data_IF_504947273687
#
_entry.id   IF_504947273687
#
_cell.length_a   1.000
_cell.length_b   1.000
_cell.length_c   1.000
_cell.angle_alpha   90.00
_cell.angle_beta   90.00
_cell.angle_gamma   90.00
#
_symmetry.space_group_name_H-M   'P 1'
#
loop_
_entity.id
_entity.type
_entity.pdbx_description
1 polymer ?
#
# COMPACT_ATOMS: atom_id res chain seq x y z
N UNK A 1 -20.70 10.34 6.81
CA UNK A 1 -19.90 11.29 6.02
C UNK A 1 -18.39 11.13 6.28
N UNK A 2 -17.38 10.33 7.31
CA UNK A 2 -16.31 10.61 7.62
C UNK A 2 -15.49 9.87 6.77
N UNK A 3 -15.84 8.41 6.56
CA UNK A 3 -15.19 7.33 5.75
C UNK A 3 -14.31 7.74 5.01
N UNK A 4 -15.51 8.57 3.65
CA UNK A 4 -14.89 9.23 2.26
C UNK A 4 -13.55 10.27 2.92
N UNK A 5 -13.87 11.09 3.43
CA UNK A 5 -13.20 12.18 4.13
C UNK A 5 -11.71 11.48 4.01
N UNK A 6 -11.59 10.37 4.87
CA UNK A 6 -10.63 9.79 5.86
C UNK A 6 -9.90 8.70 4.59
N UNK A 7 -10.63 8.49 3.42
CA UNK A 7 -10.34 7.54 2.49
C UNK A 7 -9.15 8.65 0.96
N UNK A 8 -9.83 9.99 1.36
CA UNK A 8 -9.43 11.06 0.19
C UNK A 8 -8.36 11.24 0.94
N UNK A 9 -8.02 11.52 2.41
CA UNK A 9 -7.05 12.25 3.48
C UNK A 9 -5.54 11.11 3.29
N UNK A 10 -6.17 9.98 3.36
CA UNK A 10 -5.41 8.21 2.69
C UNK A 10 -4.67 8.32 1.80
N UNK A 11 -5.50 8.76 0.90
CA UNK A 11 -5.09 8.93 -0.97
C UNK A 11 -4.16 9.84 -0.96
N UNK A 12 -4.21 11.59 -0.25
CA UNK A 12 -3.35 12.46 -0.40
C UNK A 12 -1.98 12.41 0.25
N UNK A 13 -1.93 11.51 1.75
CA UNK A 13 -1.08 11.85 2.16
C UNK A 13 -0.06 10.19 1.68
N UNK A 14 -0.90 9.31 2.34
CA UNK A 14 0.10 7.92 2.10
C UNK A 14 -0.10 6.87 0.85
N UNK A 15 -1.35 7.35 0.14
CA UNK A 15 -1.49 6.85 -1.68
C UNK A 15 -0.46 7.63 -2.63
N UNK A 16 -0.75 9.04 -1.99
CA UNK A 16 0.37 9.91 -3.05
C UNK A 16 1.59 9.89 -2.94
N UNK A 17 2.05 9.55 -1.36
CA UNK A 17 3.76 9.76 -1.66
C UNK A 17 3.71 8.06 -1.98
N UNK A 18 3.17 7.39 -1.65
CA UNK A 18 3.74 5.43 -1.75
C UNK A 18 3.92 5.23 -3.37
N UNK A 19 2.49 5.71 -4.02
CA UNK A 19 1.82 5.62 -5.17
C UNK A 19 2.75 6.44 -6.79
N UNK A 20 3.16 7.62 -5.88
CA UNK A 20 4.10 8.26 -6.63
C UNK A 20 5.80 7.97 -6.47
N UNK A 21 6.40 7.32 -5.89
CA UNK A 21 7.29 6.81 -6.24
C UNK A 21 7.41 6.15 -7.19
N UNK A 22 6.34 4.91 -7.32
CA UNK A 22 6.29 4.11 -8.99
C UNK A 22 5.54 4.76 -9.85
N UNK A 23 4.52 5.22 -10.16
CA UNK A 23 3.52 5.54 -11.14
C UNK A 23 4.39 7.05 -11.01
N UNK A 24 4.38 7.71 -10.11
CA UNK A 24 4.76 9.19 -10.26
C UNK A 24 6.04 9.41 -11.51
N UNK A 25 7.06 8.21 -11.06
CA UNK A 25 8.11 8.27 -11.47
C UNK A 25 8.17 8.11 -13.52
N UNK A 26 6.98 7.08 -13.52
CA UNK A 26 6.67 6.62 -14.97
C UNK A 26 6.49 7.95 -15.43
N UNK A 27 5.34 8.70 -15.11
CA UNK A 27 4.36 10.09 -14.96
C UNK A 27 5.59 10.70 -15.60
N UNK A 28 6.03 10.92 -14.63
CA UNK A 28 7.22 11.81 -14.94
C UNK A 28 8.25 11.97 -16.06
N UNK A 29 8.64 10.81 -16.17
CA UNK A 29 9.86 9.84 -17.24
C UNK A 29 8.89 9.93 -18.48
N UNK A 30 7.90 10.13 -18.76
CA UNK A 30 7.19 9.97 -19.91
C UNK A 30 6.86 11.43 -20.64
N UNK A 31 6.35 12.17 -19.52
CA UNK A 31 6.27 13.77 -19.89
C UNK A 31 7.80 14.11 -20.34
N UNK A 32 8.58 13.97 -19.61
CA UNK A 32 10.22 14.26 -19.78
C UNK A 32 10.50 13.89 -21.29
N UNK A 33 10.25 12.92 -21.50
CA UNK A 33 10.96 12.45 -22.73
C UNK A 33 9.85 12.97 -23.67
N UNK A 34 8.95 13.45 -23.69
CA UNK A 34 7.94 14.02 -24.72
C UNK A 34 8.35 15.39 -24.95
N UNK A 35 8.78 16.31 -23.84
CA UNK A 35 9.20 17.45 -23.54
C UNK A 35 10.64 17.65 -24.85
N UNK A 36 11.43 16.39 -24.38
CA UNK A 36 12.96 16.54 -25.46
C UNK A 36 12.29 16.12 -26.84
N UNK A 37 11.38 15.66 -27.07
CA UNK A 37 10.54 15.54 -28.50
C UNK A 37 9.96 16.78 -29.20
N UNK A 38 9.53 17.83 -28.12
CA UNK A 38 8.66 18.44 -28.80
C UNK A 38 9.20 19.82 -28.60
N UNK A 39 9.97 20.23 -27.82
CA UNK A 39 11.33 21.42 -27.90
C UNK A 39 12.16 21.14 -29.83
N UNK A 40 11.91 19.88 -30.21
CA UNK A 40 12.11 19.82 -31.28
C UNK A 40 11.38 20.61 -32.47
N UNK A 41 10.67 20.44 -32.12
CA UNK A 41 8.96 20.73 -32.81
C UNK A 41 8.42 22.12 -32.64
N UNK A 42 8.90 23.02 -32.92
CA UNK A 42 7.96 24.65 -32.21
C UNK A 42 6.76 24.76 -32.25
N UNK A 43 5.98 24.18 -30.98
CA UNK A 43 4.59 24.81 -31.42
C UNK A 43 4.27 24.47 -29.49
N UNK A 44 4.27 25.76 -28.66
CA UNK A 44 3.81 25.50 -27.31
C UNK A 44 2.18 25.53 -27.26
N UNK A 45 1.45 24.09 -26.51
CA UNK A 45 0.26 23.97 -26.07
C UNK A 45 0.18 22.98 -24.76
N UNK A 46 0.25 23.40 -23.62
CA UNK A 46 -0.28 23.00 -22.28
C UNK A 46 0.29 22.41 -21.81
N UNK A 47 0.97 22.23 -21.17
CA UNK A 47 2.11 21.70 -20.03
C UNK A 47 0.86 20.39 -19.60
N UNK A 48 -0.12 21.02 -18.77
CA UNK A 48 -0.93 20.46 -18.03
C UNK A 48 -1.76 19.25 -18.61
N UNK A 49 -2.00 19.47 -20.63
CA UNK A 49 -2.83 18.51 -20.81
C UNK A 49 -2.82 17.22 -20.64
N UNK A 50 -1.71 16.58 -21.34
CA UNK A 50 -1.07 15.04 -20.66
C UNK A 50 -0.90 14.52 -19.26
N UNK A 51 -1.03 15.29 -18.89
CA UNK A 51 -1.14 14.96 -16.85
C UNK A 51 -2.76 15.08 -16.69
N UNK A 52 -3.43 15.27 -16.76
CA UNK A 52 -4.77 15.44 -16.59
C UNK A 52 -5.48 14.28 -17.32
N UNK A 53 -5.04 13.63 -18.58
CA UNK A 53 -5.16 12.80 -19.41
C UNK A 53 -4.74 11.63 -18.21
N UNK A 54 -3.44 11.66 -18.26
CA UNK A 54 -3.14 10.15 -17.09
C UNK A 54 -3.76 10.50 -16.15
N UNK A 55 -4.25 11.66 -15.55
CA UNK A 55 -5.42 11.31 -13.83
C UNK A 55 -6.89 11.18 -14.40
N UNK A 56 -7.40 11.70 -15.29
CA UNK A 56 -8.76 11.30 -15.44
C UNK A 56 -8.78 9.85 -16.06
N UNK A 57 -8.08 9.24 -16.96
CA UNK A 57 -7.53 7.85 -17.29
C UNK A 57 -7.66 7.44 -16.02
N UNK A 58 -6.59 7.61 -15.16
CA UNK A 58 -6.82 6.55 -13.98
C UNK A 58 -7.85 6.48 -12.73
N UNK A 59 -8.61 8.19 -12.52
CA UNK A 59 -9.75 8.17 -12.07
C UNK A 59 -10.70 7.14 -12.61
N UNK A 60 -10.96 6.83 -13.87
CA UNK A 60 -12.38 6.56 -14.70
C UNK A 60 -12.16 5.11 -14.35
N UNK A 61 -10.53 4.63 -14.56
CA UNK A 61 -10.37 3.04 -14.23
C UNK A 61 -10.97 2.54 -12.95
N UNK A 62 -10.03 3.21 -12.34
CA UNK A 62 -10.09 2.89 -10.91
C UNK A 62 -11.77 2.86 -10.19
N UNK A 63 -12.41 4.01 -10.52
CA UNK A 63 -13.98 4.23 -9.92
C UNK A 63 -14.81 2.78 -10.78
N UNK A 64 -14.24 2.34 -11.75
CA UNK A 64 -15.07 1.52 -13.11
C UNK A 64 -14.72 0.33 -11.82
N UNK A 65 -12.70 -0.09 -11.49
CA UNK A 65 -12.62 -0.89 -10.58
C UNK A 65 -13.42 -1.24 -9.92
N UNK A 66 -13.95 0.19 -8.61
CA UNK A 66 -14.45 -0.18 -7.56
C UNK A 66 -15.31 -0.36 -7.04
N UNK A 67 -16.74 0.11 -8.51
CA UNK A 67 -18.03 -0.66 -8.62
C UNK A 67 -17.92 -2.43 -8.91
N UNK A 68 -16.60 -2.73 -9.57
CA UNK A 68 -16.52 -4.19 -9.78
C UNK A 68 -16.15 -4.74 -8.62
N UNK A 69 -15.32 -4.41 -7.65
CA UNK A 69 -14.62 -5.07 -6.60
C UNK A 69 -16.11 -4.95 -5.44
N UNK A 70 -16.47 -4.14 -5.43
CA UNK A 70 -17.94 -3.31 -4.53
C UNK A 70 -19.02 -4.32 -4.57
N UNK A 71 -19.07 -4.43 -5.75
CA UNK A 71 -20.35 -5.29 -6.68
C UNK A 71 -19.78 -6.71 -6.35
N UNK A 72 -18.70 -6.82 -6.42
CA UNK A 72 -18.13 -8.79 -6.18
C UNK A 72 -18.38 -8.82 -4.50
N UNK A 73 -17.98 -7.36 -3.58
CA UNK A 73 -17.94 -8.00 -2.33
C UNK A 73 -19.61 -7.97 -1.80
N UNK A 74 -20.91 -7.32 -2.55
CA UNK A 74 -22.30 -7.64 -2.48
C UNK A 74 -22.91 -8.87 -2.97
N UNK A 75 -22.07 -9.55 -3.96
CA UNK A 75 -22.38 -10.99 -4.38
C UNK A 75 -22.07 -12.10 -4.04
N UNK A 76 -20.78 -11.81 -2.96
CA UNK A 76 -20.37 -12.74 -2.40
C UNK A 76 -20.69 -12.44 -0.24
N UNK A 77 -21.41 -12.87 0.25
CA UNK A 77 -21.10 -12.90 1.50
C UNK A 77 -19.75 -14.29 1.45
N UNK A 78 -18.44 -14.06 0.47
CA UNK A 78 -17.41 -15.22 0.30
C UNK A 78 -17.42 -16.02 1.30
N UNK A 79 -17.44 -17.43 1.79
CA UNK A 79 -16.59 -18.00 2.79
C UNK A 79 -15.11 -17.63 3.29
N UNK A 80 -14.94 -17.67 3.73
CA UNK A 80 -13.55 -17.71 4.70
C UNK A 80 -12.96 -18.26 3.57
N UNK A 81 -13.05 -19.30 3.13
CA UNK A 81 -12.33 -20.51 2.31
C UNK A 81 -11.83 -19.38 0.61
N UNK A 82 -12.98 -18.81 0.08
CA UNK A 82 -12.96 -18.38 -1.42
C UNK A 82 -12.45 -17.15 -0.82
N UNK A 83 -12.50 -15.87 0.12
CA UNK A 83 -11.60 -14.79 0.35
C UNK A 83 -10.33 -15.39 -0.05
N UNK A 84 -9.84 -16.59 1.21
CA UNK A 84 -8.34 -17.18 1.20
C UNK A 84 -8.30 -17.29 -0.42
N UNK A 85 -8.55 -18.58 -1.03
CA UNK A 85 -8.47 -19.10 -2.03
C UNK A 85 -8.29 -17.74 -2.56
N UNK A 86 -8.94 -16.67 -3.40
CA UNK A 86 -8.79 -15.07 -4.01
C UNK A 86 -7.25 -14.70 -3.65
N UNK A 87 -7.57 -14.45 -2.08
CA UNK A 87 -6.13 -13.55 -1.97
C UNK A 87 -4.40 -14.66 -1.95
N UNK A 88 -4.52 -15.99 -2.54
CA UNK A 88 -3.67 -16.98 -2.16
C UNK A 88 -3.36 -16.71 -3.95
N UNK A 89 -4.86 -16.85 -4.80
CA UNK A 89 -4.03 -16.25 -6.52
C UNK A 89 -3.71 -14.98 -6.48
N UNK A 90 -4.08 -13.72 -5.68
CA UNK A 90 -3.42 -12.57 -6.16
C UNK A 90 -2.08 -12.35 -5.27
N UNK A 91 -2.13 -13.14 -4.01
CA UNK A 91 -0.71 -13.01 -4.14
C UNK A 91 0.13 -13.93 -4.86
N UNK A 92 -0.02 -15.14 -5.30
CA UNK A 92 0.48 -15.62 -6.10
C UNK A 92 1.20 -15.09 -7.46
N UNK A 93 0.38 -14.27 -8.13
CA UNK A 93 0.26 -13.55 -9.11
C UNK A 93 1.44 -12.34 -8.93
N UNK A 94 1.50 -11.70 -7.40
CA UNK A 94 1.70 -10.22 -7.10
C UNK A 94 3.44 -10.82 -7.05
N UNK A 95 3.87 -11.99 -6.37
CA UNK A 95 5.00 -12.78 -6.17
C UNK A 95 5.64 -13.14 -7.51
N UNK A 96 4.78 -13.69 -8.71
CA UNK A 96 5.16 -13.72 -9.84
C UNK A 96 5.79 -12.94 -10.68
N UNK A 97 5.22 -11.50 -11.07
CA UNK A 97 5.00 -10.04 -11.50
C UNK A 97 6.74 -9.65 -10.66
N UNK A 98 6.73 -9.42 -9.55
CA UNK A 98 7.76 -9.00 -8.73
C UNK A 98 9.04 -9.93 -8.93
N UNK A 99 8.95 -11.70 -9.00
CA UNK A 99 10.21 -12.25 -9.77
C UNK A 99 10.62 -11.90 -10.96
N UNK A 100 9.22 -11.77 -11.47
CA UNK A 100 9.81 -11.09 -13.22
C UNK A 100 10.62 -10.01 -13.11
N UNK A 101 10.09 -9.22 -12.27
CA UNK A 101 10.45 -7.86 -12.59
C UNK A 101 12.23 -8.18 -12.11
N UNK A 102 12.53 -9.10 -11.23
CA UNK A 102 13.77 -8.75 -10.62
C UNK A 102 14.43 -10.33 -11.94
N UNK A 103 13.96 -10.70 -13.05
CA UNK A 103 14.54 -11.39 -13.55
C UNK A 103 14.97 -12.82 -13.26
N UNK A 104 14.99 -13.07 -12.03
CA UNK A 104 15.18 -14.57 -11.23
C UNK A 104 15.47 -15.49 -12.02
N UNK A 105 14.06 -15.88 -13.24
CA UNK A 105 13.85 -16.84 -13.87
C UNK A 105 13.09 -16.64 -14.51
N UNK A 106 13.41 -16.99 -16.36
CA UNK A 106 12.73 -16.86 -17.39
C UNK A 106 11.19 -17.28 -17.59
N UNK A 107 10.63 -18.20 -16.91
CA UNK A 107 9.58 -18.51 -16.32
C UNK A 107 8.50 -17.48 -15.29
N UNK A 108 8.79 -16.77 -14.84
CA UNK A 108 8.22 -15.62 -14.44
C UNK A 108 7.86 -14.68 -15.47
N UNK A 109 8.63 -14.72 -16.60
CA UNK A 109 8.05 -13.70 -17.23
C UNK A 109 6.26 -13.49 -17.89
N UNK A 110 6.08 -14.75 -17.97
CA UNK A 110 4.43 -15.15 -17.78
C UNK A 110 3.71 -14.65 -16.72
N UNK A 111 3.88 -13.80 -16.03
CA UNK A 111 3.03 -13.50 -14.90
C UNK A 111 2.69 -12.22 -15.22
N UNK A 112 3.94 -11.16 -16.29
CA UNK A 112 3.78 -10.18 -16.86
C UNK A 112 3.21 -10.16 -18.14
N UNK A 113 1.87 -9.72 -18.22
CA UNK A 113 0.86 -9.82 -19.06
C UNK A 113 1.43 -8.61 -20.23
N UNK A 114 2.61 -8.95 -21.19
CA UNK A 114 2.75 -7.99 -21.88
C UNK A 114 1.54 -7.34 -22.70
N UNK A 115 1.78 -6.44 -23.38
CA UNK A 115 0.70 -5.48 -24.20
C UNK A 115 0.54 -6.81 -25.91
N UNK A 116 -0.32 -6.31 -25.97
CA UNK A 116 -0.54 -7.15 -27.30
C UNK A 116 -0.09 -6.14 -28.57
N UNK A 117 0.62 -7.09 -29.55
CA UNK A 117 1.45 -6.36 -29.95
C UNK A 117 0.50 -5.81 -31.41
N UNK A 118 -1.05 -5.97 -31.33
CA UNK A 118 -2.32 -4.61 -31.66
C UNK A 118 -2.43 -3.51 -31.14
N UNK A 119 -1.89 -3.19 -29.66
CA UNK A 119 -2.02 -2.18 -28.86
C UNK A 119 -0.59 -1.63 -29.04
N UNK A 120 0.60 -2.17 -29.37
CA UNK A 120 1.76 -1.62 -29.46
C UNK A 120 2.29 -1.09 -30.36
N UNK A 121 1.19 -1.29 -31.66
CA UNK A 121 1.14 -1.07 -33.26
C UNK A 121 0.66 0.06 -32.98
N UNK A 122 -1.16 0.22 -32.34
CA UNK A 122 -1.79 1.39 -32.38
C UNK A 122 -1.02 2.39 -31.59
N UNK A 123 -0.71 2.31 -30.46
CA UNK A 123 0.15 3.55 -30.12
C UNK A 123 1.29 4.03 -31.03
N UNK A 124 2.22 3.22 -32.08
CA UNK A 124 3.10 3.79 -32.60
C UNK A 124 2.46 3.81 -33.99
N UNK A 125 1.13 3.70 -34.45
CA UNK A 125 0.56 4.28 -35.84
C UNK A 125 0.01 6.14 -35.17
N UNK A 126 -0.27 6.19 -34.02
CA UNK A 126 -0.78 7.45 -33.93
C UNK A 126 0.04 8.62 -33.13
N UNK A 127 0.96 8.51 -34.39
CA UNK A 127 1.94 9.61 -34.09
C UNK A 127 1.60 10.88 -33.55
N UNK A 128 0.54 11.49 -34.33
CA UNK A 128 -0.02 12.83 -33.98
C UNK A 128 -0.68 13.20 -32.50
N UNK A 129 -1.53 12.02 -32.31
CA UNK A 129 -2.26 11.67 -30.97
C UNK A 129 -0.85 11.62 -29.86
N UNK A 130 0.12 11.45 -30.16
CA UNK A 130 1.21 11.44 -28.83
C UNK A 130 1.24 12.21 -27.98
N UNK A 131 0.23 13.02 -27.42
CA UNK A 131 -0.01 14.34 -26.65
C UNK A 131 -0.57 13.66 -26.06
N UNK A 132 -2.26 12.69 -25.68
CA UNK A 132 -2.61 12.85 -24.37
C UNK A 132 -2.91 11.01 -24.36
N UNK A 133 -2.84 10.17 -25.26
CA UNK A 133 -3.01 8.90 -25.92
C UNK A 133 -1.97 8.18 -24.93
N UNK A 134 -0.27 8.07 -24.89
CA UNK A 134 0.82 7.66 -23.70
C UNK A 134 0.52 7.94 -22.40
N UNK A 135 -0.04 8.84 -21.98
CA UNK A 135 -0.23 9.29 -20.25
C UNK A 135 -1.81 8.58 -19.89
N UNK A 136 -2.70 9.27 -21.02
CA UNK A 136 -3.43 8.10 -21.05
C UNK A 136 -4.12 6.86 -20.79
N UNK A 137 -3.10 6.45 -21.38
CA UNK A 137 -3.11 4.68 -21.80
C UNK A 137 -2.13 4.14 -19.61
N UNK A 138 -0.93 5.18 -20.14
CA UNK A 138 -0.37 4.43 -18.46
C UNK A 138 -0.88 5.03 -17.51
N UNK A 139 -1.82 6.33 -17.27
CA UNK A 139 -3.27 6.01 -16.04
C UNK A 139 -3.94 4.91 -16.31
N UNK A 140 -4.45 4.27 -17.04
CA UNK A 140 -5.32 3.26 -17.32
C UNK A 140 -4.43 1.63 -16.81
N UNK A 141 -3.03 1.61 -17.23
CA UNK A 141 -2.22 0.90 -16.32
C UNK A 141 -1.86 0.87 -15.47
N UNK A 142 -2.13 1.91 -14.41
CA UNK A 142 -1.92 1.72 -13.20
C UNK A 142 -2.45 1.24 -12.26
N UNK A 143 -3.29 0.53 -12.53
CA UNK A 143 -4.28 -1.02 -11.83
C UNK A 143 -3.23 -1.83 -11.50
N UNK A 144 -2.40 -2.21 -12.86
CA UNK A 144 -1.36 -3.20 -12.79
C UNK A 144 -0.54 -3.08 -11.78
N UNK A 145 -0.17 -1.70 -11.40
CA UNK A 145 0.83 -1.69 -10.55
C UNK A 145 0.66 -1.11 -9.35
N UNK A 146 0.27 -1.48 -8.81
CA UNK A 146 -0.64 -1.44 -7.35
C UNK A 146 0.49 -0.92 -6.16
N UNK A 147 0.03 -0.12 -5.43
CA UNK A 147 1.07 0.16 -4.40
C UNK A 147 0.03 -0.38 -2.86
N UNK A 148 1.08 -0.30 -1.87
CA UNK A 148 0.64 -1.33 -0.79
C UNK A 148 -0.66 -0.42 0.12
N UNK A 149 -0.93 0.68 -0.07
CA UNK A 149 -1.88 2.02 -0.13
C UNK A 149 -2.87 1.31 -0.85
N UNK A 150 -3.05 1.54 -1.79
CA UNK A 150 -3.66 0.80 -3.28
C UNK A 150 -4.24 -0.08 -2.77
N UNK A 151 -4.17 -1.56 -2.31
CA UNK A 151 -4.30 -2.94 -1.81
C UNK A 151 -5.29 -2.97 -1.03
N UNK A 152 -5.12 -2.42 0.20
CA UNK A 152 -5.61 -2.10 1.25
C UNK A 152 -6.54 -1.54 0.80
N UNK A 153 -7.33 -0.05 0.21
CA UNK A 153 -8.22 0.48 -0.40
C UNK A 153 -8.86 -0.36 -1.27
N UNK A 154 -8.01 -1.36 -2.30
CA UNK A 154 -9.45 -2.39 -2.82
C UNK A 154 -9.71 -3.16 -2.20
N UNK A 155 -9.15 -3.89 -0.79
CA UNK A 155 -9.44 -4.98 0.22
C UNK A 155 -10.46 -3.97 1.15
N UNK A 156 -10.52 -2.59 1.48
CA UNK A 156 -11.62 -1.99 1.61
C UNK A 156 -12.92 -1.91 0.92
N UNK A 157 -12.71 -1.59 -0.53
CA UNK A 157 -13.60 -1.38 -1.54
C UNK A 157 -14.73 -2.97 -1.36
N UNK A 158 -13.82 -4.28 -1.49
CA UNK A 158 -14.27 -5.27 -1.57
C UNK A 158 -15.53 -5.62 -0.48
N UNK A 159 -14.71 -5.53 1.48
CA UNK A 159 -15.05 -5.47 2.15
C UNK A 159 -16.35 -4.55 2.43
N UNK A 160 -16.53 -3.41 1.77
CA UNK A 160 -17.50 -2.50 1.81
C UNK A 160 -18.86 -3.11 1.33
N UNK A 161 -19.32 -4.35 -0.08
CA UNK A 161 -20.29 -5.07 -0.07
C UNK A 161 -21.51 -4.61 -0.81
N UNK A 162 -20.54 -3.25 -1.33
CA UNK A 162 -21.63 -2.56 -2.34
C UNK A 162 -20.98 -1.82 -3.61
N UNK A 163 -21.28 -1.93 -4.65
CA UNK A 163 -20.98 -1.33 -6.05
C UNK A 163 -20.60 0.14 -5.50
N UNK A 164 -21.70 0.86 -5.17
CA UNK A 164 -22.05 2.59 -5.36
C UNK A 164 -20.94 2.29 -4.31
N UNK A 165 -20.93 2.29 -2.64
CA UNK A 165 -19.37 2.25 -1.48
C UNK A 165 -18.04 2.13 -2.23
N UNK A 166 -18.47 0.95 -2.93
CA UNK A 166 -16.50 0.48 -3.95
C UNK A 166 -16.24 1.64 -4.84
N UNK A 167 -16.87 2.39 -5.51
CA UNK A 167 -16.70 3.18 -6.78
C UNK A 167 -16.44 4.25 -5.84
N UNK A 168 -16.99 4.93 -4.64
CA UNK A 168 -16.94 6.27 -4.16
C UNK A 168 -15.76 5.96 -3.09
N UNK A 169 -15.56 4.87 -2.84
CA UNK A 169 -13.72 4.34 -2.04
C UNK A 169 -12.82 4.65 -3.01
N UNK A 170 -12.87 4.31 -4.33
CA UNK A 170 -11.70 4.28 -5.35
C UNK A 170 -11.67 5.58 -5.89
N UNK A 171 -12.63 6.24 -6.00
CA UNK A 171 -13.02 7.08 -6.70
C UNK A 171 -12.39 8.75 -5.31
N UNK A 172 -12.68 8.60 -4.44
CA UNK A 172 -12.65 9.62 -3.33
C UNK A 172 -10.58 9.53 -2.94
N UNK A 173 -10.67 7.78 -2.99
CA UNK A 173 -8.91 7.60 -2.81
C UNK A 173 -7.76 8.11 -4.02
N UNK A 174 -8.46 7.88 -5.35
CA UNK A 174 -7.81 8.86 -6.88
C UNK A 174 -7.58 10.21 -6.81
N UNK A 175 -8.53 10.72 -6.34
CA UNK A 175 -9.20 12.30 -5.96
C UNK A 175 -8.09 12.84 -5.05
N UNK A 176 -7.82 11.86 -4.02
CA UNK A 176 -6.80 12.19 -2.93
C UNK A 176 -5.29 12.29 -3.47
N UNK A 177 -5.25 11.35 -4.32
CA UNK A 177 -3.63 11.33 -5.20
C UNK A 177 -3.66 12.19 -6.28
N UNK A 178 -4.50 12.64 -6.73
CA UNK A 178 -4.27 13.58 -8.50
C UNK A 178 -3.43 15.01 -7.76
N UNK A 179 -3.97 15.79 -6.78
CA UNK A 179 -3.10 16.94 -6.61
C UNK A 179 -1.34 16.84 -6.45
N UNK A 180 -0.80 15.44 -6.02
CA UNK A 180 0.52 14.61 -5.54
C UNK A 180 1.18 14.63 -7.21
N UNK A 181 0.23 13.62 -7.64
CA UNK A 181 0.71 13.50 -9.38
C UNK A 181 0.30 14.44 -10.31
N UNK A 182 -0.23 15.39 -10.13
CA UNK A 182 -0.53 16.56 -11.07
C UNK A 182 0.78 17.72 -10.51
N UNK A 183 0.61 17.78 -9.18
CA UNK A 183 2.57 18.66 -8.65
C UNK A 183 3.54 17.81 -9.53
N UNK A 184 3.60 16.62 -9.32
CA UNK A 184 4.94 15.70 -9.63
C UNK A 184 5.02 16.20 -11.29
N UNK A 185 3.77 15.57 -12.20
CA UNK A 185 3.77 16.27 -13.16
C UNK A 185 3.94 17.54 -14.23
N UNK A 186 3.57 18.28 -13.35
CA UNK A 186 3.62 19.75 -13.56
C UNK A 186 5.28 20.34 -13.25
N UNK A 187 5.67 19.99 -12.59
CA UNK A 187 7.81 20.09 -12.04
C UNK A 187 8.09 19.61 -13.19
N UNK A 188 7.86 18.17 -13.28
CA UNK A 188 8.36 17.42 -14.56
C UNK A 188 8.10 18.12 -15.45
N UNK A 189 7.41 18.98 -16.41
CA UNK A 189 7.75 20.01 -17.55
C UNK A 189 7.83 21.10 -16.91
N UNK A 190 8.16 21.16 -16.09
CA UNK A 190 9.31 22.77 -15.72
C UNK A 190 10.22 22.79 -15.39
N UNK A 191 11.48 21.67 -15.17
CA UNK A 191 12.45 21.27 -14.85
C UNK A 191 13.70 21.00 -16.38
N UNK A 192 14.50 22.23 -16.83
CA UNK A 192 15.03 22.31 -18.06
C UNK A 192 16.38 21.32 -17.43
N UNK A 193 16.92 20.42 -18.66
CA UNK A 193 17.87 19.43 -19.34
C UNK A 193 18.71 18.91 -17.90
N UNK A 194 19.33 20.12 -17.16
CA UNK A 194 20.50 19.66 -16.26
C UNK A 194 19.82 19.88 -14.75
N UNK A 195 18.70 20.19 -14.71
CA UNK A 195 17.91 20.12 -13.38
C UNK A 195 17.39 18.88 -13.67
N UNK A 196 16.51 18.14 -14.51
CA UNK A 196 15.93 16.74 -14.77
C UNK A 196 17.08 16.03 -14.54
N UNK A 197 18.35 15.81 -14.88
CA UNK A 197 19.18 14.81 -14.60
C UNK A 197 19.44 14.58 -12.88
N UNK A 198 19.45 15.96 -12.53
CA UNK A 198 19.77 15.97 -10.90
C UNK A 198 18.33 15.27 -10.04
N UNK A 199 17.41 16.24 -10.72
CA UNK A 199 15.73 15.67 -10.37
C UNK A 199 15.27 14.23 -10.09
N UNK A 200 15.81 13.97 -11.59
CA UNK A 200 15.84 12.02 -11.55
C UNK A 200 16.49 11.45 -10.54
N UNK A 201 17.88 11.87 -10.54
CA UNK A 201 18.79 11.14 -9.69
C UNK A 201 18.54 10.64 -8.16
N UNK A 202 17.82 12.25 -7.59
CA UNK A 202 17.18 12.44 -6.35
C UNK A 202 16.20 11.59 -6.27
N UNK A 203 15.43 11.60 -6.88
CA UNK A 203 13.86 10.64 -7.16
C UNK A 203 14.53 9.54 -7.14
N UNK A 204 15.08 8.92 -7.82
CA UNK A 204 15.57 7.50 -8.08
C UNK A 204 16.50 7.21 -6.29
N UNK A 205 17.09 8.07 -5.58
CA UNK A 205 17.56 7.59 -4.58
C UNK A 205 16.25 8.07 -3.67
N UNK A 206 15.57 8.57 -3.47
CA UNK A 206 13.96 8.66 -2.50
C UNK A 206 13.77 7.10 -2.76
N UNK A 207 13.12 6.90 -4.14
CA UNK A 207 12.24 5.23 -4.13
C UNK A 207 12.85 4.25 -3.81
N UNK A 208 14.84 4.50 -4.00
CA UNK A 208 15.55 3.34 -3.39
C UNK A 208 15.52 3.52 -1.69
N UNK A 209 15.06 4.56 -1.30
CA UNK A 209 15.10 4.43 0.32
C UNK A 209 13.69 4.28 0.61
N UNK A 210 12.41 4.56 0.11
CA UNK A 210 11.31 3.90 0.60
C UNK A 210 11.59 2.37 0.10
N UNK A 211 11.90 2.46 -1.18
CA UNK A 211 11.96 0.18 -1.37
C UNK A 211 12.41 -0.06 -0.35
N UNK A 212 13.40 -0.01 0.50
CA UNK A 212 13.97 -0.57 1.85
C UNK A 212 13.17 -0.52 2.82
N UNK A 213 12.10 0.66 3.10
CA UNK A 213 11.14 1.03 4.04
C UNK A 213 10.19 0.06 3.57
N UNK A 214 10.28 -0.33 2.78
CA UNK A 214 8.42 -1.20 2.20
C UNK A 214 9.37 -2.21 2.40
N UNK A 215 10.67 -2.88 2.19
CA UNK A 215 11.35 -4.29 2.24
C UNK A 215 10.97 -4.69 3.59
N UNK A 216 11.39 -3.37 4.20
CA UNK A 216 11.66 -3.56 5.84
C UNK A 216 10.60 -4.05 6.56
N UNK A 217 9.00 -3.31 6.19
CA UNK A 217 7.95 -3.90 6.43
C UNK A 217 7.42 -4.25 6.00
N UNK A 218 7.74 -5.47 4.67
CA UNK A 218 7.50 -6.69 4.72
C UNK A 218 8.19 -8.00 4.77
N UNK A 219 9.31 -7.87 5.46
CA UNK A 219 10.03 -8.44 6.29
C UNK A 219 9.43 -8.54 7.80
N UNK A 220 8.88 -7.17 8.45
CA UNK A 220 8.21 -7.71 9.15
C UNK A 220 6.55 -7.80 9.72
N UNK A 221 6.17 -8.04 8.17
CA UNK A 221 4.90 -8.87 7.87
C UNK A 221 5.16 -10.11 7.99
N UNK A 222 6.35 -10.80 7.79
CA UNK A 222 6.57 -11.85 8.10
C UNK A 222 6.49 -12.70 9.62
N UNK A 223 6.19 -11.43 10.43
CA UNK A 223 6.53 -11.97 12.10
C UNK A 223 8.47 -11.96 12.64
N UNK A 224 9.50 -11.97 11.52
CA UNK A 224 10.90 -11.89 11.29
C UNK A 224 11.34 -11.19 12.55
N UNK A 225 11.77 -11.48 14.01
CA UNK A 225 12.44 -10.64 14.69
C UNK A 225 13.57 -9.42 13.97
N UNK A 226 14.21 -10.04 12.46
CA UNK A 226 15.38 -9.49 11.81
C UNK A 226 14.62 -8.35 10.65
N UNK A 227 14.21 -6.96 11.56
CA UNK A 227 13.54 -5.80 11.30
C UNK A 227 14.99 -4.39 10.44
N UNK A 228 15.09 -4.32 10.03
CA UNK A 228 16.21 -3.10 9.78
C UNK A 228 16.17 -2.15 11.02
N UNK A 229 15.08 -1.70 11.80
CA UNK A 229 15.00 -0.50 12.90
C UNK A 229 15.83 -2.09 14.56
N UNK A 230 15.58 -2.94 14.52
CA UNK A 230 16.27 -3.60 15.23
C UNK A 230 17.88 -3.62 14.75
N UNK A 231 18.23 -4.47 14.08
CA UNK A 231 19.66 -3.73 13.11
C UNK A 231 20.16 -2.31 13.23
N UNK A 232 19.56 -1.38 13.00
CA UNK A 232 19.84 0.22 12.68
C UNK A 232 19.84 0.55 14.38
N UNK A 233 19.21 0.18 15.69
CA UNK A 233 19.26 0.36 16.63
C UNK A 233 20.37 -0.34 17.65
N UNK A 234 20.57 -1.65 16.94
CA UNK A 234 21.67 -2.88 17.30
C UNK A 234 23.32 -2.26 16.87
N UNK A 235 23.36 -1.16 16.01
CA UNK A 235 24.46 -0.31 15.34
C UNK A 235 24.37 1.03 16.22
N UNK A 236 22.68 2.05 16.29
CA UNK A 236 23.13 3.00 16.87
C UNK A 236 23.63 2.77 18.08
N UNK A 237 23.18 1.76 18.94
CA UNK A 237 24.11 1.29 20.35
C UNK A 237 24.93 0.91 20.33
N UNK A 238 25.61 0.40 19.89
CA UNK A 238 27.16 0.54 19.84
C UNK A 238 28.02 1.78 19.01
N UNK A 239 27.47 2.70 18.95
CA UNK A 239 27.78 4.34 18.88
C UNK A 239 28.07 5.00 19.57
N UNK A 240 26.45 5.08 20.13
CA UNK A 240 25.93 6.02 21.17
C UNK A 240 25.57 4.87 22.76
N UNK A 241 26.02 5.26 23.70
CA UNK A 241 26.09 4.77 24.98
C UNK A 241 24.63 5.03 25.21
N UNK A 242 23.76 4.13 24.89
CA UNK A 242 22.39 3.83 25.58
C UNK A 242 22.07 3.71 26.78
N UNK A 243 22.15 3.91 28.18
CA UNK A 243 21.83 3.29 28.91
C UNK A 243 20.23 3.12 28.87
N UNK A 244 19.92 1.53 28.18
CA UNK A 244 18.55 1.57 28.05
C UNK A 244 18.48 0.12 27.50
N UNK A 245 19.13 -0.79 28.57
CA UNK A 245 19.01 -2.18 29.15
C UNK A 245 17.24 -1.83 29.49
N UNK A 246 16.71 -3.06 28.60
CA UNK A 246 15.11 -3.22 28.78
C UNK A 246 15.23 -3.19 30.20
N UNK A 247 14.68 -2.20 31.21
CA UNK A 247 14.46 -2.63 33.06
C UNK A 247 13.49 -3.43 32.74
N UNK A 248 13.47 -4.96 33.20
CA UNK A 248 12.93 -5.61 33.74
C UNK A 248 11.15 -5.11 34.21
N UNK A 249 10.64 -4.41 33.25
CA UNK A 249 9.22 -3.93 33.53
C UNK A 249 8.50 -5.42 34.23
N UNK A 250 8.27 -5.21 35.61
CA UNK A 250 7.49 -5.95 36.55
C UNK A 250 5.99 -5.76 35.94
N UNK A 251 5.86 -6.55 34.80
CA UNK A 251 4.46 -6.87 34.34
C UNK A 251 3.74 -6.92 35.69
N UNK A 252 2.66 -6.28 35.44
CA UNK A 252 1.86 -6.68 36.64
C UNK A 252 1.19 -7.50 35.65
N UNK A 253 0.75 -8.89 35.90
CA UNK A 253 0.38 -10.21 34.90
C UNK A 253 -0.83 -10.32 35.34
N UNK A 254 -1.83 -9.45 34.50
CA UNK A 254 -3.00 -10.00 34.48
C UNK A 254 -3.22 -11.20 33.37
N UNK A 255 -3.05 -11.92 33.83
CA UNK A 255 -2.91 -13.16 32.75
C UNK A 255 -4.34 -13.26 32.48
N UNK A 256 -4.96 -12.40 31.98
CA UNK A 256 -6.38 -12.27 31.09
C UNK A 256 -7.02 -13.60 30.23
N UNK A 257 -7.95 -13.34 29.85
CA UNK A 257 -8.64 -14.16 28.56
C UNK A 257 -8.82 -13.46 27.83
N UNK A 258 -9.34 -12.42 28.08
CA UNK A 258 -9.37 -10.61 27.53
C UNK A 258 -8.95 -10.17 27.55
N UNK A 259 -7.84 -9.71 26.62
CA UNK A 259 -7.17 -8.38 26.37
C UNK A 259 -7.73 -7.33 25.55
N UNK A 260 -7.51 -6.18 25.53
CA UNK A 260 -7.71 -4.83 24.94
C UNK A 260 -6.93 -4.07 24.17
N UNK A 261 -7.36 -3.51 22.82
CA UNK A 261 -6.47 -3.16 22.03
C UNK A 261 -7.34 -2.06 21.37
N UNK A 262 -6.77 -0.69 21.89
CA UNK A 262 -6.94 0.54 21.39
C UNK A 262 -6.25 1.04 20.02
N UNK A 263 -7.27 1.24 18.66
CA UNK A 263 -6.74 1.46 17.65
C UNK A 263 -6.81 2.90 17.32
N UNK A 264 -5.69 3.61 17.28
CA UNK A 264 -5.68 5.36 17.60
C UNK A 264 -5.19 5.69 16.20
N UNK A 265 -4.80 6.94 15.90
CA UNK A 265 -4.17 7.08 14.69
C UNK A 265 -2.57 7.12 15.28
N UNK A 266 -1.99 7.23 16.32
CA UNK A 266 -1.04 7.07 16.43
C UNK A 266 -0.12 5.42 16.61
N UNK A 267 -1.20 4.39 16.07
CA UNK A 267 -1.19 2.96 16.13
C UNK A 267 -1.62 2.24 17.40
N UNK A 268 -1.47 1.14 17.69
CA UNK A 268 -2.16 0.10 18.43
C UNK A 268 -1.36 0.73 20.20
N UNK A 269 -2.68 0.24 20.58
CA UNK A 269 -2.44 0.83 22.63
C UNK A 269 -3.30 -0.30 22.95
N UNK A 270 -2.45 -0.99 24.28
CA UNK A 270 -1.08 -1.28 24.32
C UNK A 270 -0.52 -2.02 23.33
N UNK A 271 0.77 -1.84 22.92
CA UNK A 271 1.73 -2.45 21.56
C UNK A 271 2.46 -3.84 22.53
N UNK A 272 2.43 -4.06 23.78
CA UNK A 272 2.99 -5.24 23.71
C UNK A 272 1.74 -5.68 25.41
N UNK A 273 1.75 -6.84 25.24
CA UNK A 273 0.71 -7.82 25.78
C UNK A 273 1.35 -8.53 26.50
N UNK A 274 0.67 -9.84 27.42
CA UNK A 274 1.03 -10.76 27.91
C UNK A 274 0.03 -12.08 27.80
N UNK A 275 -0.04 -12.74 27.13
CA UNK A 275 -0.90 -14.24 27.68
C UNK A 275 -0.49 -15.40 27.88
N UNK A 276 -1.31 -16.38 28.91
CA UNK A 276 -0.43 -17.41 28.92
C UNK A 276 -0.77 -18.85 27.74
N UNK A 277 0.07 -19.60 27.72
CA UNK A 277 0.40 -20.59 26.83
C UNK A 277 -0.92 -21.71 27.12
N UNK A 278 -1.27 -21.84 26.09
CA UNK A 278 -2.03 -23.17 25.72
C UNK A 278 -3.43 -22.62 25.56
N UNK A 279 -4.25 -21.62 26.20
CA UNK A 279 -5.37 -20.85 26.30
C UNK A 279 -5.95 -20.18 25.51
N UNK A 280 -7.24 -20.11 25.31
CA UNK A 280 -8.22 -19.44 24.66
C UNK A 280 -8.27 -17.95 24.85
N UNK A 281 -7.73 -17.07 24.27
CA UNK A 281 -7.86 -15.71 24.47
C UNK A 281 -8.75 -15.02 22.83
N UNK A 282 -9.82 -13.96 23.94
CA UNK A 282 -10.46 -13.17 23.16
C UNK A 282 -9.51 -11.47 23.61
N UNK A 283 -9.26 -11.15 22.18
CA UNK A 283 -8.99 -10.21 22.11
C UNK A 283 -10.01 -8.94 21.49
N UNK A 284 -10.26 -7.99 22.13
CA UNK A 284 -11.36 -7.17 21.82
C UNK A 284 -10.52 -6.01 21.12
N UNK A 285 -10.62 -5.54 19.82
CA UNK A 285 -10.46 -4.47 18.89
C UNK A 285 -10.99 -3.12 19.36
N UNK A 286 -10.66 -2.19 19.67
CA UNK A 286 -11.66 -0.81 19.64
C UNK A 286 -11.00 -0.02 19.01
N UNK A 287 -11.47 0.78 17.77
CA UNK A 287 -11.11 1.64 16.75
C UNK A 287 -11.81 3.02 17.49
N UNK A 288 -10.31 3.74 17.75
CA UNK A 288 -10.73 4.86 18.80
C UNK A 288 -10.01 6.10 17.62
N UNK A 289 -10.38 6.34 16.60
CA UNK A 289 -9.45 7.18 16.03
C UNK A 289 -8.59 7.17 14.67
N UNK A 290 -8.14 5.61 14.75
CA UNK A 290 -7.56 4.80 13.79
C UNK A 290 -7.66 4.97 11.99
N UNK A 291 -6.93 5.48 11.56
CA UNK A 291 -7.50 5.41 9.92
C UNK A 291 -6.63 5.05 8.90
N UNK A 292 -6.95 4.64 7.51
CA UNK A 292 -6.07 3.66 7.04
C UNK A 292 -5.73 2.52 7.51
N UNK A 293 -4.39 2.19 7.56
CA UNK A 293 -3.96 0.92 7.37
C UNK A 293 -4.12 0.41 9.09
N UNK A 294 -3.87 1.69 9.79
CA UNK A 294 -4.43 0.82 10.89
C UNK A 294 -5.68 0.47 11.45
N UNK A 295 -6.72 0.54 10.40
CA UNK A 295 -8.24 -0.26 10.72
C UNK A 295 -8.22 -1.81 10.25
N UNK A 296 -7.02 -1.99 9.68
CA UNK A 296 -6.58 -3.26 9.00
C UNK A 296 -5.90 -4.09 10.39
N UNK A 297 -5.76 -4.71 11.42
CA UNK A 297 -5.29 -5.82 12.47
C UNK A 297 -4.75 -6.95 11.92
N UNK A 298 -3.77 -7.49 11.80
CA UNK A 298 -3.42 -8.66 11.59
C UNK A 298 -2.46 -9.03 12.01
N UNK A 299 -2.62 -10.55 12.36
CA UNK A 299 -1.69 -11.53 13.24
C UNK A 299 -1.06 -12.44 12.17
N UNK A 300 0.01 -11.96 11.41
CA UNK A 300 0.21 -13.24 10.69
C UNK A 300 0.27 -14.64 11.03
N UNK A 301 0.74 -14.86 11.90
CA UNK A 301 1.40 -16.53 12.79
C UNK A 301 0.15 -17.06 12.79
N UNK A 302 -0.99 -16.94 13.06
CA UNK A 302 -2.11 -17.48 13.10
C UNK A 302 -3.35 -16.90 11.86
N UNK A 303 -2.76 -16.36 11.08
CA UNK A 303 -3.73 -16.28 9.79
C UNK A 303 -4.70 -15.09 10.02
N UNK A 304 -4.86 -14.59 11.16
CA UNK A 304 -5.72 -13.44 11.45
C UNK A 304 -5.83 -11.82 10.78
N UNK A 305 -7.20 -11.64 10.12
CA UNK A 305 -6.71 -10.34 9.37
C UNK A 305 -8.35 -9.70 10.04
N UNK A 306 -8.40 -8.73 10.54
CA UNK A 306 -9.71 -8.09 10.53
C UNK A 306 -9.55 -6.45 10.13
N UNK A 307 -10.82 -5.51 9.89
CA UNK A 307 -10.53 -4.54 9.46
C UNK A 307 -11.97 -4.11 10.62
N UNK A 308 -11.12 -2.94 11.63
CA UNK A 308 -12.27 -2.32 12.60
C UNK A 308 -12.28 -1.12 12.00
N UNK A 309 -13.67 -0.58 11.38
CA UNK A 309 -13.92 0.60 10.89
C UNK A 309 -13.80 1.76 12.32
N UNK A 310 -13.04 3.03 11.80
CA UNK A 310 -13.20 4.60 12.70
C UNK A 310 -14.35 3.73 13.48
N UNK A 311 -14.81 4.02 14.80
CA UNK A 311 -16.01 4.22 16.07
C UNK A 311 -16.39 2.84 16.17
N UNK A 312 -15.83 1.59 15.30
CA UNK A 312 -15.95 0.23 15.31
C UNK A 312 -15.83 -0.60 16.63
N UNK A 313 -16.21 -1.57 17.13
CA UNK A 313 -15.13 -2.54 18.16
C UNK A 313 -15.44 -3.76 16.80
N UNK A 314 -14.55 -4.34 17.30
CA UNK A 314 -14.51 -6.09 16.93
C UNK A 314 -13.76 -7.25 17.93
N UNK A 315 -13.75 -8.10 18.04
CA UNK A 315 -13.09 -9.08 18.66
C UNK A 315 -12.77 -10.44 17.75
N UNK A 316 -11.37 -10.62 18.29
CA UNK A 316 -10.65 -11.92 17.72
C UNK A 316 -10.73 -13.23 18.56
N UNK A 317 -10.66 -13.75 18.79
CA UNK A 317 -10.55 -15.00 19.63
C UNK A 317 -9.48 -16.29 18.77
N UNK A 318 -8.60 -17.11 19.71
CA UNK A 318 -7.61 -17.53 19.15
C UNK A 318 -7.20 -18.31 20.28
N UNK A 319 -6.35 -19.32 19.90
CA UNK A 319 -6.09 -20.03 21.14
C UNK A 319 -4.08 -19.85 20.75
N UNK A 320 -3.87 -19.68 22.18
CA UNK A 320 -1.99 -19.38 22.54
C UNK A 320 -1.42 -20.71 22.21
N UNK A 321 -0.29 -20.43 21.49
CA UNK A 321 0.53 -21.98 20.83
C UNK A 321 0.75 -22.13 22.92
N UNK A 322 0.94 -23.30 22.79
CA UNK A 322 1.96 -23.95 24.38
C UNK A 322 2.70 -24.12 24.66
N UNK A 323 3.88 -23.42 23.35
CA UNK A 323 4.98 -22.95 23.73
C UNK A 323 5.07 -21.55 24.44
N UNK A 324 6.41 -21.02 24.96
CA UNK A 324 6.73 -19.99 24.90
C UNK A 324 7.20 -19.25 23.82
N UNK A 325 6.66 -18.27 23.49
CA UNK A 325 6.53 -17.60 21.88
C UNK A 325 6.06 -16.28 21.87
N UNK A 326 6.51 -15.49 20.93
CA UNK A 326 6.36 -13.82 20.76
C UNK A 326 5.08 -14.13 19.64
N UNK A 327 3.88 -13.61 19.72
CA UNK A 327 2.88 -13.49 18.34
C UNK A 327 2.83 -11.98 18.24
N UNK A 328 3.66 -11.46 17.22
CA UNK A 328 3.60 -10.12 16.63
C UNK A 328 2.18 -9.75 15.73
N UNK A 329 1.81 -8.75 16.25
CA UNK A 329 0.93 -8.24 15.69
C UNK A 329 0.96 -7.11 14.69
N UNK A 330 0.23 -7.06 13.71
CA UNK A 330 0.13 -5.48 12.87
C UNK A 330 -0.72 -5.20 12.10
N UNK A 331 -0.46 -3.68 11.83
CA UNK A 331 -1.58 -3.02 10.62
C UNK A 331 -1.26 -3.77 9.23
N UNK A 332 -2.31 -3.03 8.57
CA UNK A 332 -2.00 -3.92 6.93
C UNK A 332 -1.11 -3.85 6.00
N UNK A 333 -0.14 -2.55 6.84
CA UNK A 333 1.20 -2.25 6.21
C UNK A 333 2.51 -2.68 6.55
N UNK A 334 2.27 -2.94 8.21
CA UNK A 334 3.10 -3.41 8.54
C UNK A 334 4.07 -2.52 9.38
N UNK A 335 3.56 -1.13 9.72
CA UNK A 335 3.78 -0.17 10.15
C UNK A 335 3.51 0.11 11.35
N UNK A 336 2.20 -0.07 11.93
CA UNK A 336 2.23 -0.04 13.87
C UNK A 336 2.52 -1.77 13.62
N UNK A 337 3.08 -1.92 14.91
CA UNK A 337 3.60 -2.79 15.51
C UNK A 337 2.80 -3.47 16.95
N UNK A 338 2.68 -4.53 17.44
CA UNK A 338 2.82 -4.91 18.79
C UNK A 338 2.96 -6.45 18.66
N UNK A 339 3.51 -6.82 19.71
CA UNK A 339 3.72 -8.08 20.26
C UNK A 339 2.66 -8.49 21.27
N UNK A 340 2.46 -9.97 21.33
CA UNK A 340 1.87 -10.54 22.87
C UNK A 340 2.74 -11.69 22.84
N UNK A 341 3.49 -11.48 23.93
CA UNK A 341 3.88 -12.59 25.20
C UNK A 341 3.66 -13.76 25.21
N UNK A 342 3.96 -14.80 24.97
CA UNK A 342 3.23 -16.01 25.55
C UNK A 342 4.22 -16.57 26.74
N UNK A 343 3.21 -16.79 27.79
CA UNK A 343 4.39 -17.40 29.12
C UNK A 343 3.94 -18.49 29.45
#
# INVERSE_FOLDING_TARGET
MNQLITVFITGLLAGGLSCAAVQGGLLAATIAQREEEHLKEKAAKGNALPILAFLIAKLAVYTVLGLLLGWFGSLFQLSLTLKIAMQVVVAVFMIGSSLSILNVHPIFRYFIIQPPKFLTRLIRKESKSQDIFAPAILGAFTIFIPCGTTQAIMAFAIASGSAVTGAAILFAFVLGTSPVFFLLGFFATKLGDIFQRKFMRVLAFAIIILAIFNLNNSIALTGSKYTVENFVNGVWCSVSFCDGAPEPFVANAQSTTNLNIEISSAGYTPNELTAKAGTNITLHLKNDGGSGCAQAFTIPSLGVQKVVSTGQTDTVTFKTPNEKTDIAFMCSMGMYRGVIHVL
#
